data_IF_194538859927
#
_entry.id   IF_194538859927
#
_cell.length_a   1.000
_cell.length_b   1.000
_cell.length_c   1.000
_cell.angle_alpha   90.00
_cell.angle_beta   90.00
_cell.angle_gamma   90.00
#
_symmetry.space_group_name_H-M   'P 1'
#
loop_
_entity.id
_entity.type
_entity.pdbx_description
1 polymer ?
#
# COMPACT_ATOMS: atom_id res chain seq x y z
N UNK A 1 18.35 -54.85 -47.80
CA UNK A 1 16.80 -53.98 -48.03
C UNK A 1 16.42 -53.37 -46.93
N UNK A 2 16.55 -51.65 -46.68
CA UNK A 2 16.50 -51.45 -45.82
C UNK A 2 14.69 -51.29 -45.93
N UNK A 3 14.58 -51.06 -44.14
CA UNK A 3 13.21 -50.87 -43.61
C UNK A 3 13.19 -49.72 -42.71
N UNK A 4 12.89 -48.65 -42.95
CA UNK A 4 13.14 -47.23 -42.07
C UNK A 4 11.93 -47.10 -41.11
N UNK A 5 12.06 -46.79 -39.40
CA UNK A 5 10.60 -46.35 -39.03
C UNK A 5 11.22 -45.27 -38.43
N UNK A 6 10.40 -44.56 -38.68
CA UNK A 6 10.00 -42.99 -38.02
C UNK A 6 9.75 -42.92 -36.65
N UNK A 7 10.07 -42.82 -36.09
CA UNK A 7 9.92 -42.02 -34.66
C UNK A 7 9.13 -41.19 -34.50
N UNK A 8 7.66 -40.37 -33.97
CA UNK A 8 8.00 -39.05 -34.08
C UNK A 8 7.61 -38.56 -32.65
N UNK A 9 8.15 -37.83 -31.80
CA UNK A 9 8.54 -37.92 -30.49
C UNK A 9 7.38 -36.51 -30.38
N UNK A 10 6.26 -36.92 -29.87
CA UNK A 10 5.09 -35.72 -29.39
C UNK A 10 6.26 -35.02 -28.02
N UNK A 11 6.47 -34.04 -27.90
CA UNK A 11 6.76 -33.10 -26.98
C UNK A 11 6.08 -32.22 -26.18
N UNK A 12 5.20 -33.25 -25.05
CA UNK A 12 4.44 -32.26 -24.42
C UNK A 12 5.13 -30.91 -23.50
N UNK A 13 4.76 -30.15 -23.72
CA UNK A 13 5.19 -28.58 -22.93
C UNK A 13 4.19 -28.02 -21.84
N UNK A 14 4.06 -29.16 -20.85
CA UNK A 14 3.37 -28.94 -19.67
C UNK A 14 3.88 -27.56 -18.74
N UNK A 15 3.15 -26.31 -19.81
CA UNK A 15 2.93 -25.01 -19.05
C UNK A 15 2.35 -24.90 -17.64
N UNK A 16 2.59 -25.18 -16.60
CA UNK A 16 3.05 -24.83 -15.29
C UNK A 16 1.92 -23.78 -15.05
N UNK A 17 0.47 -23.41 -15.14
CA UNK A 17 0.07 -22.04 -14.47
C UNK A 17 0.49 -21.65 -13.28
N UNK A 18 1.29 -20.45 -13.87
CA UNK A 18 1.64 -19.44 -12.08
C UNK A 18 0.21 -18.97 -12.16
N UNK A 19 -0.44 -19.94 -10.94
CA UNK A 19 -1.52 -19.25 -10.65
C UNK A 19 -0.71 -17.57 -9.52
N UNK A 20 -1.35 -16.83 -9.88
CA UNK A 20 -1.56 -15.35 -9.26
C UNK A 20 -2.11 -15.66 -7.55
N UNK A 21 -1.45 -15.69 -6.51
CA UNK A 21 -2.00 -15.54 -5.31
C UNK A 21 -2.60 -13.87 -5.61
N UNK A 22 -3.86 -14.08 -5.43
CA UNK A 22 -4.59 -12.74 -5.08
C UNK A 22 -4.43 -12.61 -3.92
N UNK A 23 -4.55 -11.14 -4.08
CA UNK A 23 -4.01 -10.57 -2.12
C UNK A 23 -5.63 -10.37 -1.71
N UNK A 24 -6.22 -11.57 -1.02
CA UNK A 24 -7.16 -11.24 -0.32
C UNK A 24 -7.43 -10.48 0.93
N UNK A 25 -6.36 -9.66 1.29
CA UNK A 25 -6.28 -9.09 2.65
C UNK A 25 -7.14 -7.89 2.62
N UNK A 26 -7.95 -7.75 3.63
CA UNK A 26 -8.41 -5.94 3.73
C UNK A 26 -6.45 -5.72 4.68
N UNK A 27 -6.01 -4.18 4.43
CA UNK A 27 -4.62 -3.93 4.92
C UNK A 27 -5.50 -2.58 4.94
N UNK A 28 -4.23 -1.98 6.17
CA UNK A 28 -4.51 -0.56 6.29
C UNK A 28 -3.19 0.63 6.12
N UNK A 29 -3.56 1.78 5.48
CA UNK A 29 -2.20 2.97 4.95
C UNK A 29 -2.60 3.95 5.86
N UNK A 30 -1.70 4.85 6.16
CA UNK A 30 -0.15 3.95 5.97
C UNK A 30 0.09 2.88 7.29
N UNK A 31 0.96 2.08 7.26
CA UNK A 31 1.37 1.26 8.36
C UNK A 31 1.92 1.47 9.26
N UNK A 32 2.87 2.97 9.25
CA UNK A 32 3.28 3.59 10.69
C UNK A 32 3.01 5.19 10.77
N UNK A 33 2.56 5.04 11.62
CA UNK A 33 2.23 7.25 11.99
C UNK A 33 3.15 7.26 13.28
N UNK A 34 2.77 8.47 13.73
CA UNK A 34 3.64 8.90 14.60
C UNK A 34 2.80 8.66 15.85
N UNK A 35 2.86 8.51 17.20
CA UNK A 35 2.33 8.80 17.97
C UNK A 35 1.75 10.19 18.37
N UNK A 36 0.30 10.18 17.98
CA UNK A 36 -0.28 10.78 18.57
C UNK A 36 -0.82 12.09 17.39
N UNK A 37 -0.27 11.67 16.03
CA UNK A 37 -0.90 11.94 15.18
C UNK A 37 -2.30 12.00 14.05
N UNK A 38 -3.16 13.13 14.04
CA UNK A 38 -4.23 13.02 13.25
C UNK A 38 -3.73 12.12 12.09
N UNK A 39 -4.21 11.61 11.40
CA UNK A 39 -3.79 11.26 10.12
C UNK A 39 -5.45 10.19 9.75
N UNK A 40 -5.28 10.13 7.86
CA UNK A 40 -6.28 9.66 7.21
C UNK A 40 -5.69 8.40 6.97
N UNK A 41 -6.44 7.44 7.56
CA UNK A 41 -6.12 5.82 7.95
C UNK A 41 -6.80 5.49 6.21
N UNK A 42 -6.03 4.56 5.22
CA UNK A 42 -7.01 3.92 4.13
C UNK A 42 -7.11 2.74 4.62
N UNK A 43 -8.15 1.89 4.61
CA UNK A 43 -8.46 0.55 4.21
C UNK A 43 -8.63 0.08 3.10
N UNK A 44 -7.82 -0.77 2.69
CA UNK A 44 -8.07 -1.23 1.18
C UNK A 44 -8.22 -3.18 1.34
N UNK A 45 -9.44 -3.05 0.46
CA UNK A 45 -10.03 -4.10 0.14
C UNK A 45 -9.46 -4.60 -1.03
N UNK A 46 -8.82 -5.85 -1.00
CA UNK A 46 -7.94 -6.57 -2.11
C UNK A 46 -9.46 -6.95 -3.04
N UNK A 47 -9.72 -7.71 -2.79
CA UNK A 47 -10.98 -8.52 -3.40
C UNK A 47 -11.88 -8.94 -2.49
N UNK A 48 -12.87 -9.40 -3.30
CA UNK A 48 -14.63 -9.92 -2.32
C UNK A 48 -13.81 -11.42 -1.69
N UNK A 49 -15.20 -12.06 -1.16
CA UNK A 49 -15.38 -13.15 -0.50
C UNK A 49 -15.34 -13.94 -1.37
N UNK A 50 -14.47 -15.20 -1.12
CA UNK A 50 -14.61 -16.13 -2.03
C UNK A 50 -14.82 -16.15 -3.59
N UNK A 51 -14.30 -14.85 -3.94
CA UNK A 51 -15.14 -14.48 -5.30
C UNK A 51 -16.34 -13.65 -5.49
N UNK A 52 -17.04 -13.62 -4.00
CA UNK A 52 -18.42 -12.77 -4.48
C UNK A 52 -18.34 -11.19 -4.00
N UNK A 53 -18.52 -10.02 -4.43
CA UNK A 53 -17.74 -9.01 -4.51
C UNK A 53 -18.52 -8.27 -3.31
N UNK A 54 -17.70 -7.34 -2.76
CA UNK A 54 -17.92 -6.71 -1.84
C UNK A 54 -18.92 -5.96 -1.48
N UNK A 55 -20.09 -6.15 -0.78
CA UNK A 55 -21.06 -5.25 -0.80
C UNK A 55 -20.84 -4.07 0.48
N UNK A 56 -19.55 -4.69 1.58
CA UNK A 56 -19.81 -3.93 2.37
C UNK A 56 -18.33 -3.72 3.28
N UNK A 57 -17.56 -2.62 3.79
CA UNK A 57 -16.94 -2.73 5.03
C UNK A 57 -17.16 -2.22 6.33
N UNK A 58 -16.53 -2.47 6.96
CA UNK A 58 -16.63 -2.15 8.66
C UNK A 58 -15.64 -2.29 9.25
N UNK A 59 -14.99 -1.36 9.63
CA UNK A 59 -13.62 -1.07 10.82
C UNK A 59 -14.37 -0.33 12.14
N UNK A 60 -14.03 -1.76 13.18
CA UNK A 60 -13.84 -1.35 14.37
C UNK A 60 -12.45 -0.93 14.74
N UNK A 61 -12.42 0.37 15.34
CA UNK A 61 -11.31 1.49 15.89
C UNK A 61 -11.29 1.38 17.58
N UNK A 62 -10.10 0.90 18.43
CA UNK A 62 -10.43 1.01 19.43
C UNK A 62 -10.41 2.17 20.20
N UNK A 63 -10.84 2.13 21.83
CA UNK A 63 -11.21 3.12 22.06
C UNK A 63 -10.15 4.17 22.63
N UNK A 64 -8.55 3.83 21.76
CA UNK A 64 -7.54 4.69 21.92
C UNK A 64 -7.38 5.45 20.57
N UNK A 65 -7.93 4.91 19.76
CA UNK A 65 -8.30 6.31 18.40
C UNK A 65 -9.57 6.89 18.50
N UNK A 66 -9.36 8.06 18.63
CA UNK A 66 -10.68 9.38 18.75
C UNK A 66 -10.45 10.19 17.71
N UNK A 67 -11.81 10.99 17.51
CA UNK A 67 -11.96 12.03 16.50
C UNK A 67 -12.22 11.03 15.26
N UNK A 68 -12.84 10.10 15.13
CA UNK A 68 -13.39 9.41 13.92
C UNK A 68 -14.00 10.13 12.76
N UNK A 69 -13.66 10.29 11.65
CA UNK A 69 -14.33 10.51 11.00
C UNK A 69 -14.31 10.19 9.41
N UNK A 70 -15.43 9.36 8.93
CA UNK A 70 -15.16 8.45 7.56
C UNK A 70 -15.47 9.66 6.37
N UNK A 71 -14.20 9.86 5.66
CA UNK A 71 -14.29 10.44 4.32
C UNK A 71 -15.52 10.19 3.34
N UNK A 72 -15.74 11.13 2.41
CA UNK A 72 -17.03 10.85 1.19
C UNK A 72 -16.27 9.55 0.53
N UNK A 73 -16.61 9.08 0.30
CA UNK A 73 -16.58 7.97 -0.96
C UNK A 73 -17.55 7.98 -2.13
N UNK A 74 -17.67 8.31 -3.21
CA UNK A 74 -18.70 8.39 -4.28
C UNK A 74 -19.04 7.07 -4.09
N UNK A 75 -20.88 6.57 -4.53
CA UNK A 75 -21.38 6.09 -4.14
C UNK A 75 -22.09 5.55 -3.29
N UNK A 76 -21.04 5.49 -1.96
CA UNK A 76 -21.10 4.56 -1.02
C UNK A 76 -21.83 5.52 0.40
N UNK A 77 -22.29 4.94 1.24
CA UNK A 77 -22.92 5.58 1.96
C UNK A 77 -21.84 5.22 3.50
N UNK A 78 -21.21 6.44 4.31
CA UNK A 78 -20.27 6.11 5.63
C UNK A 78 -21.24 6.46 6.77
N UNK A 79 -21.07 5.77 7.52
CA UNK A 79 -21.51 6.01 8.79
C UNK A 79 -20.61 5.64 10.08
N UNK A 80 -20.37 6.34 10.65
CA UNK A 80 -19.85 6.41 12.23
C UNK A 80 -20.54 6.15 13.06
N UNK A 81 -20.30 5.13 14.33
CA UNK A 81 -21.14 4.95 15.61
C UNK A 81 -20.12 4.53 16.61
N UNK A 82 -20.72 4.65 18.06
CA UNK A 82 -19.94 4.61 19.12
C UNK A 82 -20.16 3.24 19.19
N UNK A 83 -19.30 2.36 19.87
CA UNK A 83 -19.23 0.94 20.14
C UNK A 83 -19.17 0.84 22.00
N UNK A 84 -19.79 -0.32 22.60
CA UNK A 84 -20.01 -0.18 24.01
C UNK A 84 -19.06 -0.41 24.79
N UNK A 85 -17.93 -0.56 24.35
CA UNK A 85 -16.30 -0.72 24.52
C UNK A 85 -15.93 0.64 24.89
N UNK A 86 -16.31 1.54 24.42
CA UNK A 86 -15.78 3.06 23.75
C UNK A 86 -15.12 3.45 22.87
N UNK A 87 -14.78 2.27 22.11
CA UNK A 87 -14.06 2.20 20.65
C UNK A 87 -15.21 3.24 19.62
N UNK A 88 -14.72 2.60 18.53
CA UNK A 88 -16.02 3.36 17.32
C UNK A 88 -15.97 2.24 15.94
N UNK A 89 -17.10 1.89 15.50
CA UNK A 89 -17.45 1.32 14.07
C UNK A 89 -17.49 2.53 12.64
N UNK A 90 -16.69 2.72 12.22
CA UNK A 90 -17.14 3.22 10.53
C UNK A 90 -17.62 1.79 9.83
N UNK A 91 -18.72 2.11 9.04
CA UNK A 91 -19.38 1.36 8.38
C UNK A 91 -19.47 1.71 6.72
N UNK A 92 -18.97 1.82 6.02
CA UNK A 92 -19.38 1.76 4.13
C UNK A 92 -20.45 0.61 4.11
N UNK A 93 -21.33 0.93 3.16
CA UNK A 93 -22.71 0.36 2.40
C UNK A 93 -23.26 0.80 1.61
N UNK A 94 -23.82 0.09 0.46
CA UNK A 94 -24.92 0.60 -0.37
C UNK A 94 -23.98 1.35 -1.58
N UNK A 95 -23.18 1.37 -1.80
CA UNK A 95 -22.14 1.28 -2.77
C UNK A 95 -22.44 0.36 -3.94
N UNK A 96 -21.59 0.57 -5.27
CA UNK A 96 -21.20 -0.43 -6.48
C UNK A 96 -20.62 -1.48 -5.92
N UNK A 97 -20.99 -2.70 -5.74
CA UNK A 97 -20.10 -3.78 -5.40
C UNK A 97 -18.57 -4.01 -6.19
N UNK A 98 -17.65 -3.96 -5.34
CA UNK A 98 -16.21 -3.97 -5.27
C UNK A 98 -16.17 -5.50 -6.06
N UNK A 99 -15.77 -5.84 -7.23
CA UNK A 99 -14.94 -6.62 -8.01
C UNK A 99 -13.78 -6.22 -8.46
N UNK A 100 -13.22 -5.15 -8.28
CA UNK A 100 -11.47 -4.73 -8.41
C UNK A 100 -11.26 -4.20 -6.41
N UNK A 101 -9.85 -3.96 -6.50
CA UNK A 101 -9.39 -3.31 -5.32
C UNK A 101 -9.84 -2.24 -5.07
N UNK A 102 -10.27 -1.73 -3.54
CA UNK A 102 -10.65 -0.17 -3.63
C UNK A 102 -10.47 0.01 -2.20
N UNK A 103 -10.80 1.07 -1.81
CA UNK A 103 -9.95 2.23 -0.55
C UNK A 103 -11.29 2.87 0.21
N UNK A 104 -10.98 2.54 1.49
CA UNK A 104 -12.37 3.27 2.41
C UNK A 104 -11.18 4.10 3.58
N UNK A 105 -11.51 5.59 3.10
CA UNK A 105 -10.60 6.58 3.65
C UNK A 105 -11.65 6.90 5.10
N UNK A 106 -10.87 7.44 6.12
CA UNK A 106 -10.81 7.59 7.53
C UNK A 106 -9.79 8.20 8.15
N UNK A 107 -10.52 9.79 8.52
CA UNK A 107 -9.44 10.57 9.41
C UNK A 107 -9.51 10.58 10.83
N UNK A 108 -8.45 10.26 11.36
CA UNK A 108 -9.03 9.64 12.97
C UNK A 108 -7.29 10.27 13.67
N UNK A 109 -7.94 10.51 14.94
CA UNK A 109 -6.75 10.83 15.90
C UNK A 109 -6.06 9.70 16.80
N UNK A 110 -5.03 9.63 16.36
CA UNK A 110 -4.23 7.83 16.73
C UNK A 110 -3.20 8.59 18.51
N UNK A 111 -3.36 7.23 19.04
CA UNK A 111 -2.79 6.90 20.33
C UNK A 111 -1.62 7.68 20.52
N UNK A 112 -1.38 8.46 21.61
CA UNK A 112 -0.39 9.14 21.62
C UNK A 112 0.83 8.34 22.59
N UNK A 113 1.27 7.26 22.81
CA UNK A 113 1.91 6.15 23.03
C UNK A 113 2.75 4.99 21.49
N UNK A 114 3.99 5.04 21.72
CA UNK A 114 4.61 3.92 21.00
C UNK A 114 3.54 3.01 21.07
N UNK A 115 3.78 2.22 19.66
CA UNK A 115 3.15 0.81 19.96
C UNK A 115 2.12 0.24 18.74
N UNK A 116 0.93 -0.98 19.05
CA UNK A 116 0.60 -1.09 18.05
C UNK A 116 -0.40 -1.17 17.68
N UNK A 117 -1.39 -0.41 16.92
CA UNK A 117 -2.74 -0.18 16.53
C UNK A 117 -2.86 -1.56 15.75
N UNK A 118 -3.96 -2.36 16.50
CA UNK A 118 -4.71 -3.29 15.38
C UNK A 118 -6.37 -2.79 15.33
N UNK A 119 -7.01 -3.17 13.92
CA UNK A 119 -8.15 -2.84 13.61
C UNK A 119 -8.68 -4.03 13.08
N UNK A 120 -10.24 -4.09 13.74
CA UNK A 120 -11.04 -4.75 13.25
C UNK A 120 -11.58 -4.47 11.62
N UNK A 121 -11.57 -5.12 10.71
CA UNK A 121 -12.47 -5.26 9.38
C UNK A 121 -13.29 -6.34 8.93
N UNK A 122 -14.94 -5.98 8.96
CA UNK A 122 -15.42 -6.77 9.07
C UNK A 122 -15.88 -6.60 7.35
N UNK A 123 -15.85 -7.09 6.53
CA UNK A 123 -15.56 -7.57 5.10
C UNK A 123 -17.28 -8.04 4.73
N UNK A 124 -17.88 -7.57 4.26
CA UNK A 124 -19.55 -8.38 4.06
C UNK A 124 -19.40 -8.21 2.56
N UNK A 125 -19.83 -9.40 1.49
CA UNK A 125 -20.10 -10.28 0.25
C UNK A 125 -21.61 -10.50 -0.07
N UNK A 126 -22.87 -9.90 0.56
CA UNK A 126 -23.98 -10.19 0.24
C UNK A 126 -24.18 -11.31 1.72
N UNK A 127 -24.80 -12.14 1.73
CA UNK A 127 -24.72 -12.85 3.22
C UNK A 127 -23.31 -13.76 3.58
N UNK A 128 -22.33 -13.85 3.24
CA UNK A 128 -21.03 -14.10 3.09
C UNK A 128 -20.31 -12.74 4.18
N UNK A 129 -20.21 -13.30 5.21
CA UNK A 129 -18.70 -12.06 6.09
C UNK A 129 -17.36 -12.72 6.39
N UNK A 130 -16.42 -11.73 5.97
CA UNK A 130 -15.10 -12.22 6.30
C UNK A 130 -15.14 -11.14 7.73
N UNK A 131 -14.21 -11.77 9.03
CA UNK A 131 -13.76 -10.94 10.01
C UNK A 131 -12.13 -11.07 9.70
N UNK A 132 -11.50 -9.87 9.62
CA UNK A 132 -9.46 -9.91 10.00
C UNK A 132 -9.66 -8.95 11.13
N UNK A 133 -9.31 -10.63 11.84
CA UNK A 133 -8.76 -9.79 13.51
C UNK A 133 -7.80 -10.77 14.01
N UNK A 134 -7.21 -11.70 13.00
CA UNK A 134 -6.44 -12.31 13.50
C UNK A 134 -4.83 -11.97 13.65
N UNK A 135 -4.07 -11.70 14.78
CA UNK A 135 -3.05 -11.42 14.78
C UNK A 135 -1.94 -11.73 14.25
N UNK A 136 -1.05 -10.80 13.41
CA UNK A 136 0.28 -11.25 12.30
C UNK A 136 1.54 -11.71 13.72
N UNK A 137 1.87 -12.89 14.02
CA UNK A 137 3.05 -13.62 14.76
C UNK A 137 4.42 -12.95 13.61
N UNK A 138 4.80 -12.47 14.71
CA UNK A 138 6.42 -12.32 13.97
C UNK A 138 7.10 -13.21 13.48
N UNK A 139 7.15 -14.84 14.39
CA UNK A 139 7.26 -15.83 13.85
C UNK A 139 5.90 -16.81 14.09
N UNK A 140 6.20 -17.69 12.72
CA UNK A 140 4.92 -18.69 12.71
C UNK A 140 4.00 -18.97 11.38
N UNK A 141 3.00 -19.62 11.19
CA UNK A 141 2.43 -19.53 10.35
C UNK A 141 1.08 -18.51 9.76
N UNK A 142 1.50 -18.14 8.57
CA UNK A 142 0.59 -16.43 8.02
C UNK A 142 -0.78 -16.85 8.60
N UNK A 143 -1.51 -16.43 9.11
CA UNK A 143 -2.79 -15.69 9.42
C UNK A 143 -3.60 -15.80 8.14
N UNK A 144 -5.13 -16.81 8.03
CA UNK A 144 -5.77 -16.52 7.15
C UNK A 144 -6.23 -15.26 6.60
N UNK A 145 -6.82 -14.57 8.03
CA UNK A 145 -7.49 -13.58 8.09
C UNK A 145 -6.89 -12.17 9.06
N UNK A 146 -5.44 -11.88 8.52
CA UNK A 146 -4.71 -10.88 8.95
C UNK A 146 -5.22 -9.66 9.55
N UNK A 147 -5.26 -8.94 11.25
CA UNK A 147 -5.95 -7.95 11.00
C UNK A 147 -4.87 -7.01 10.85
N UNK A 148 -6.06 -5.36 9.94
CA UNK A 148 -5.05 -4.60 9.61
C UNK A 148 -3.81 -4.06 11.19
N UNK A 149 -3.35 -3.33 10.86
CA UNK A 149 -2.24 -2.99 11.40
C UNK A 149 -1.41 -1.77 11.23
N UNK A 150 -1.78 -0.48 12.03
CA UNK A 150 -0.58 0.57 12.75
C UNK A 150 0.51 0.95 13.48
N UNK A 151 1.55 0.88 12.92
CA UNK A 151 2.63 0.81 13.92
C UNK A 151 3.10 2.85 14.23
N UNK A 152 3.20 2.80 15.67
CA UNK A 152 3.33 4.18 15.90
C UNK A 152 4.82 3.80 16.51
N UNK A 153 5.51 5.06 16.27
CA UNK A 153 6.72 5.29 16.78
C UNK A 153 7.71 6.79 16.39
N UNK A 154 8.44 7.00 16.83
CA UNK A 154 9.28 8.18 16.37
C UNK A 154 9.29 8.56 15.13
N UNK A 155 10.15 7.06 14.74
CA UNK A 155 10.08 7.66 13.18
C UNK A 155 9.63 7.86 12.03
N UNK A 156 8.05 7.98 12.38
CA UNK A 156 6.97 8.78 11.98
C UNK A 156 6.74 9.91 12.42
N UNK A 157 7.41 10.41 13.29
CA UNK A 157 7.38 11.76 13.68
C UNK A 157 8.20 12.80 13.63
N UNK A 158 8.72 12.90 12.75
CA UNK A 158 9.92 13.90 12.13
C UNK A 158 9.26 14.91 11.48
N UNK A 159 7.94 14.99 11.38
CA UNK A 159 7.47 15.62 9.95
C UNK A 159 6.40 17.21 11.01
N UNK A 160 6.22 17.31 12.20
CA UNK A 160 6.01 18.71 13.04
C UNK A 160 6.81 18.63 13.87
N UNK A 161 7.48 20.08 13.70
CA UNK A 161 7.77 20.93 14.90
C UNK A 161 9.36 20.51 14.95
N UNK A 162 10.20 21.08 14.57
CA UNK A 162 11.48 22.10 14.96
C UNK A 162 11.46 23.33 14.94
N UNK A 163 11.90 23.73 15.81
CA UNK A 163 12.10 25.15 15.99
C UNK A 163 13.50 25.81 15.23
N UNK A 164 13.55 26.73 14.76
CA UNK A 164 14.50 27.50 13.85
C UNK A 164 15.73 27.34 14.70
N UNK A 165 16.99 26.69 15.00
CA UNK A 165 18.01 27.17 15.72
C UNK A 165 19.45 26.16 14.80
N UNK A 166 20.01 27.22 14.47
CA UNK A 166 21.84 27.34 13.72
C UNK A 166 22.05 26.27 12.65
N UNK A 167 22.40 27.02 11.70
CA UNK A 167 22.96 25.71 10.40
C UNK A 167 24.05 25.60 10.93
N UNK A 168 24.14 24.06 11.33
CA UNK A 168 25.21 23.20 11.17
C UNK A 168 24.82 22.28 9.72
N UNK A 169 25.62 21.35 9.55
CA UNK A 169 25.68 20.50 7.89
C UNK A 169 24.88 19.93 8.06
N UNK A 170 23.71 20.21 7.32
CA UNK A 170 22.14 19.35 6.96
C UNK A 170 22.66 17.93 7.22
N UNK A 171 22.17 16.86 8.44
CA UNK A 171 22.11 15.56 8.03
C UNK A 171 21.53 14.65 7.21
N UNK A 172 22.82 14.12 6.37
CA UNK A 172 21.85 13.51 5.20
C UNK A 172 20.68 13.10 5.39
N UNK A 173 19.61 12.92 4.56
CA UNK A 173 18.68 12.44 4.30
C UNK A 173 18.75 10.75 4.58
N UNK A 174 17.99 10.08 5.39
CA UNK A 174 18.02 8.72 5.17
C UNK A 174 17.11 7.87 4.44
N UNK A 175 18.25 7.58 3.14
CA UNK A 175 17.36 7.00 2.06
C UNK A 175 17.10 5.43 2.19
N UNK A 176 16.36 4.63 1.54
CA UNK A 176 16.03 3.56 1.30
C UNK A 176 17.45 2.31 0.93
N UNK A 177 17.72 1.42 1.29
CA UNK A 177 19.00 0.86 0.58
C UNK A 177 18.53 0.74 -0.95
N UNK A 178 19.49 1.27 -2.11
CA UNK A 178 18.90 1.14 -3.36
C UNK A 178 18.61 2.25 -3.87
N UNK A 179 18.10 3.38 -2.94
CA UNK A 179 17.48 4.61 -3.42
C UNK A 179 19.03 5.63 -3.31
N UNK A 180 18.75 6.50 -4.42
CA UNK A 180 19.70 7.90 -4.06
C UNK A 180 19.08 9.05 -4.25
N UNK A 181 19.81 9.89 -4.21
CA UNK A 181 19.59 11.54 -4.02
C UNK A 181 20.60 12.00 -5.09
N UNK A 182 19.69 12.30 -6.40
CA UNK A 182 20.68 12.91 -7.61
C UNK A 182 21.14 14.13 -6.97
N UNK A 183 21.88 15.40 -7.75
CA UNK A 183 22.25 16.82 -7.99
C UNK A 183 21.13 17.41 -8.17
N UNK A 184 20.37 17.29 -8.51
CA UNK A 184 18.86 17.70 -9.10
C UNK A 184 17.96 18.23 -7.82
N UNK A 185 18.72 17.46 -6.93
CA UNK A 185 17.34 16.24 -5.38
C UNK A 185 16.17 15.63 -5.86
N UNK A 186 16.35 15.24 -7.26
CA UNK A 186 15.50 13.98 -7.57
C UNK A 186 15.72 12.75 -7.21
N UNK A 187 15.21 11.68 -6.81
CA UNK A 187 15.42 10.47 -6.63
C UNK A 187 15.90 9.60 -7.82
N UNK A 188 16.50 8.69 -7.75
CA UNK A 188 16.80 7.46 -8.40
C UNK A 188 16.99 6.47 -7.93
N UNK A 189 16.79 5.20 -8.54
CA UNK A 189 17.39 3.54 -8.07
C UNK A 189 18.60 3.45 -7.85
N UNK A 190 18.66 2.46 -7.79
CA UNK A 190 20.27 1.86 -7.23
C UNK A 190 21.30 2.01 -8.47
N UNK A 191 20.62 1.62 -10.16
CA UNK A 191 21.28 1.63 -10.77
C UNK A 191 21.09 3.39 -11.52
N UNK A 192 20.61 4.21 -10.86
CA UNK A 192 20.74 5.40 -10.99
C UNK A 192 19.34 5.64 -12.35
N UNK A 193 18.80 4.94 -12.35
CA UNK A 193 17.38 5.44 -12.92
C UNK A 193 16.30 6.21 -12.14
N UNK A 194 16.04 7.13 -13.04
CA UNK A 194 14.63 8.27 -12.30
C UNK A 194 13.39 8.10 -12.00
N UNK A 195 13.24 8.32 -10.22
CA UNK A 195 11.87 7.90 -10.10
C UNK A 195 10.99 8.72 -10.50
N UNK A 196 9.66 8.75 -10.18
CA UNK A 196 8.69 9.15 -10.44
C UNK A 196 7.46 9.08 -9.71
N UNK A 197 6.53 10.10 -9.10
CA UNK A 197 5.07 9.60 -8.86
C UNK A 197 4.08 10.25 -10.06
N UNK A 198 3.12 8.65 -10.25
CA UNK A 198 1.42 9.42 -10.79
C UNK A 198 0.47 10.04 -10.08
N UNK A 199 -0.16 11.36 -10.75
CA UNK A 199 -0.75 12.29 -10.29
C UNK A 199 -1.85 11.67 -9.88
N UNK A 200 -2.57 10.50 -10.65
CA UNK A 200 -3.72 9.64 -10.13
C UNK A 200 -3.84 8.68 -8.62
N UNK A 201 -2.11 9.08 -8.44
CA UNK A 201 -2.10 8.16 -6.81
C UNK A 201 -2.57 9.27 -5.89
N UNK A 202 -4.45 9.46 -5.75
CA UNK A 202 -4.15 10.23 -4.74
C UNK A 202 -4.71 9.62 -3.45
N UNK A 203 -5.10 8.62 -3.51
CA UNK A 203 -4.97 7.72 -2.10
C UNK A 203 -4.23 7.38 -1.53
N UNK A 204 -3.72 7.75 -0.43
CA UNK A 204 -2.51 6.73 1.20
C UNK A 204 -2.42 5.68 0.69
N UNK A 205 -1.52 5.13 0.26
CA UNK A 205 -1.33 3.38 0.61
C UNK A 205 -1.83 2.64 -0.88
N UNK A 206 -2.30 3.32 -1.71
CA UNK A 206 -2.89 2.28 -2.85
C UNK A 206 -2.14 3.22 -4.54
N UNK A 207 -1.92 2.39 -5.28
CA UNK A 207 -1.80 2.36 -6.41
C UNK A 207 -2.93 2.69 -7.66
N UNK A 208 -2.77 3.37 -8.12
CA UNK A 208 -3.88 3.26 -9.40
C UNK A 208 -3.30 2.73 -10.39
N UNK A 209 -1.18 2.66 -10.84
CA UNK A 209 -0.82 2.38 -11.64
C UNK A 209 -0.42 0.63 -11.80
N UNK A 210 -2.15 -0.06 -12.28
CA UNK A 210 -1.86 -1.51 -12.22
C UNK A 210 -1.49 -2.09 -13.65
N UNK A 211 -0.78 -3.21 -13.57
CA UNK A 211 -1.57 -4.11 -15.01
C UNK A 211 0.07 -3.20 -16.40
N UNK A 212 -1.07 -2.82 -17.41
CA UNK A 212 0.29 -2.14 -18.16
C UNK A 212 0.50 -0.76 -17.88
N UNK A 213 -0.10 -0.13 -16.76
CA UNK A 213 0.59 0.79 -16.08
C UNK A 213 1.71 0.85 -15.95
N UNK A 214 1.78 -0.20 -14.90
CA UNK A 214 2.99 -0.46 -14.04
C UNK A 214 3.96 -1.27 -15.30
N UNK A 215 3.71 -1.69 -16.04
CA UNK A 215 4.55 -2.04 -17.58
C UNK A 215 5.32 -1.14 -17.89
N UNK A 216 4.76 -0.38 -18.24
CA UNK A 216 5.47 1.14 -18.48
C UNK A 216 6.07 2.04 -17.72
N UNK A 217 5.68 1.93 -16.40
CA UNK A 217 6.32 2.62 -15.02
C UNK A 217 6.45 1.57 -14.21
N UNK A 218 7.40 0.93 -14.15
CA UNK A 218 8.07 -0.49 -13.30
C UNK A 218 7.88 0.38 -11.55
N UNK A 219 6.73 -0.44 -10.74
CA UNK A 219 6.88 0.03 -9.49
C UNK A 219 8.47 -0.17 -8.70
N UNK A 220 8.63 0.35 -8.07
CA UNK A 220 9.97 0.51 -7.45
C UNK A 220 9.92 -0.28 -6.13
N UNK A 221 10.07 -1.38 -6.25
CA UNK A 221 9.51 -2.39 -5.17
C UNK A 221 10.73 -2.70 -4.07
N UNK A 222 10.33 -2.61 -2.93
CA UNK A 222 10.99 -2.55 -1.40
C UNK A 222 11.17 -4.10 -1.46
N UNK A 223 12.69 -4.45 -0.39
CA UNK A 223 13.32 -5.22 -0.72
C UNK A 223 12.48 -6.15 0.68
N UNK A 224 12.42 -7.40 1.03
CA UNK A 224 12.17 -8.13 1.74
C UNK A 224 12.24 -7.68 3.23
N UNK A 225 10.86 -7.54 4.20
CA UNK A 225 11.65 -7.10 5.47
C UNK A 225 12.83 -5.46 5.48
N UNK A 226 11.58 -5.17 4.82
CA UNK A 226 12.12 -3.46 4.76
C UNK A 226 11.00 -2.69 5.46
N UNK A 227 11.12 -2.11 6.29
CA UNK A 227 10.53 -1.08 7.36
C UNK A 227 10.20 0.01 7.05
N UNK A 228 8.74 0.97 6.73
CA UNK A 228 8.99 2.29 6.18
C UNK A 228 9.93 3.31 7.78
N UNK A 229 9.79 4.67 7.01
CA UNK A 229 10.76 5.44 8.17
C UNK A 229 10.76 6.63 7.83
N UNK A 230 10.73 8.17 8.43
CA UNK A 230 10.54 8.84 7.72
C UNK A 230 9.27 9.49 6.77
N UNK A 231 9.09 9.84 5.72
CA UNK A 231 8.54 10.31 4.66
C UNK A 231 8.58 9.17 4.02
N UNK A 232 9.16 7.90 4.10
CA UNK A 232 9.44 6.90 3.15
C UNK A 232 7.89 6.03 3.42
N UNK A 233 7.43 5.63 3.05
CA UNK A 233 6.48 4.39 3.53
C UNK A 233 6.27 3.11 2.46
N UNK A 234 5.77 1.81 2.75
CA UNK A 234 5.16 1.00 2.05
C UNK A 234 3.85 0.83 1.58
N UNK A 235 3.92 0.54 0.49
CA UNK A 235 2.16 0.06 -0.03
C UNK A 235 2.80 -1.34 -0.77
N UNK A 236 1.38 -2.03 -0.05
CA UNK A 236 1.25 -3.23 -1.07
C UNK A 236 0.40 -3.40 -2.18
N UNK A 237 1.08 -4.11 -2.87
CA UNK A 237 1.00 -4.16 -4.40
C UNK A 237 0.05 -5.36 -5.16
N UNK A 238 -1.44 -5.45 -5.41
CA UNK A 238 -1.77 -6.47 -6.19
C UNK A 238 -1.15 -7.53 -6.74
N UNK A 239 -0.65 -7.42 -7.22
CA UNK A 239 -0.07 -8.99 -7.97
C UNK A 239 1.62 -9.38 -6.93
N UNK A 240 1.51 -9.08 -5.90
CA UNK A 240 2.49 -9.34 -4.46
C UNK A 240 3.76 -8.23 -4.53
N UNK A 241 4.42 -8.25 -3.53
CA UNK A 241 5.63 -7.96 -2.85
C UNK A 241 4.85 -6.10 -2.74
N UNK A 242 5.96 -5.37 -2.70
CA UNK A 242 5.75 -3.91 -1.63
C UNK A 242 6.24 -3.53 -2.32
N UNK A 243 6.04 -1.95 -2.57
CA UNK A 243 6.27 -0.58 -3.21
C UNK A 243 6.79 0.74 -2.27
N UNK A 244 7.88 0.92 -2.09
CA UNK A 244 8.48 2.41 -1.49
C UNK A 244 7.21 3.31 -2.08
N UNK A 245 6.50 3.96 -1.18
CA UNK A 245 6.11 5.34 -1.51
C UNK A 245 7.06 6.40 -0.16
N UNK A 246 6.84 7.36 -1.08
CA UNK A 246 7.53 8.95 -0.34
C UNK A 246 6.73 10.01 -0.43
N UNK A 247 6.85 10.52 0.70
CA UNK A 247 5.70 11.54 0.81
C UNK A 247 4.18 10.89 0.55
N UNK A 248 3.53 9.64 0.87
CA UNK A 248 2.51 8.87 1.08
C UNK A 248 2.39 8.73 -0.74
N UNK A 249 3.08 9.27 -1.51
CA UNK A 249 3.09 8.60 -2.85
C UNK A 249 3.48 7.46 -3.74
N UNK A 250 3.46 6.74 -4.13
CA UNK A 250 3.91 5.90 -4.88
C UNK A 250 4.83 6.25 -6.01
N UNK A 251 6.21 5.11 -5.84
CA UNK A 251 7.21 5.91 -6.62
C UNK A 251 7.65 4.45 -7.76
N UNK A 252 7.73 5.18 -9.02
CA UNK A 252 8.36 4.26 -10.23
C UNK A 252 9.30 4.72 -10.80
N UNK A 253 9.59 3.85 -11.58
CA UNK A 253 10.90 4.17 -12.80
C UNK A 253 9.90 4.10 -13.87
N UNK A 254 10.91 4.94 -15.02
CA UNK A 254 9.86 4.95 -16.42
C UNK A 254 10.54 3.91 -17.32
N UNK A 255 9.94 2.72 -17.77
CA UNK A 255 10.95 1.45 -18.99
C UNK A 255 11.74 2.02 -19.76
N UNK A 256 10.98 3.76 -20.20
CA UNK A 256 11.85 3.82 -21.50
C UNK A 256 13.16 4.89 -21.07
N UNK A 257 13.20 5.36 -19.66
CA UNK A 257 14.97 6.02 -18.95
C UNK A 257 16.01 5.43 -19.35
N UNK A 258 17.08 5.71 -19.39
CA UNK A 258 18.23 5.03 -18.89
C UNK A 258 18.82 5.82 -18.14
N UNK A 259 19.52 5.01 -17.21
CA UNK A 259 20.56 5.63 -16.18
C UNK A 259 21.65 6.73 -16.89
N UNK A 260 21.85 7.88 -16.51
CA UNK A 260 22.72 9.04 -16.97
C UNK A 260 22.09 10.08 -18.17
N UNK A 261 20.97 9.44 -18.40
CA UNK A 261 20.16 10.06 -19.54
C UNK A 261 19.25 11.40 -18.89
N UNK A 262 18.90 12.25 -19.72
CA UNK A 262 17.63 12.66 -19.20
C UNK A 262 16.75 12.35 -18.99
N UNK A 263 15.74 12.41 -17.42
CA UNK A 263 14.67 11.83 -17.13
C UNK A 263 13.93 12.17 -18.10
N UNK A 264 13.14 11.21 -19.18
CA UNK A 264 12.15 12.09 -20.64
C UNK A 264 10.55 11.22 -19.84
N UNK A 265 10.67 10.32 -18.47
CA UNK A 265 9.39 10.36 -18.27
C UNK A 265 8.33 11.84 -17.32
N UNK A 266 9.24 12.41 -17.06
CA UNK A 266 8.41 13.93 -16.92
C UNK A 266 7.80 14.79 -18.60
N UNK A 267 7.86 14.02 -19.48
CA UNK A 267 7.38 14.41 -20.40
C UNK A 267 5.85 13.91 -20.65
N UNK A 268 5.76 12.77 -20.08
CA UNK A 268 4.68 12.47 -20.32
C UNK A 268 3.50 12.48 -19.15
N UNK A 269 2.11 12.79 -19.37
CA UNK A 269 0.90 13.09 -18.88
C UNK A 269 0.87 12.81 -17.58
N UNK A 270 0.91 13.23 -16.56
CA UNK A 270 0.37 12.92 -15.36
C UNK A 270 1.23 12.37 -14.30
N UNK A 271 2.80 12.62 -14.91
CA UNK A 271 3.70 11.81 -14.30
C UNK A 271 5.02 13.10 -13.86
N UNK A 272 5.20 12.90 -12.66
CA UNK A 272 6.34 14.14 -12.05
C UNK A 272 7.52 13.70 -11.52
N UNK A 273 8.09 13.92 -11.60
CA UNK A 273 9.68 13.85 -10.93
C UNK A 273 9.56 13.70 -9.55
N UNK A 274 9.80 12.39 -8.69
CA UNK A 274 10.20 12.37 -6.83
C UNK A 274 11.18 13.40 -6.89
N UNK A 275 10.97 13.84 -5.32
CA UNK A 275 11.62 14.77 -4.77
C UNK A 275 11.34 15.16 -3.78
#
# INVERSE_FOLDING_TARGET
>A
MSKTLKIAGLVAATTLPFALAARAHVVVAPTMAAPGATETLNFIVGHGCDGQPTTALRIELPKAVTAVEPLPKPGWTATAEALPDGGHAVTWRGGEPLTKADGFAVRVRLPGQDGRVAFVAVQSCGETTVRWDEPVPADGPKPKHPTPLVTLGAAASAAAAAPAAAVGPTPRERLPKGVQRLADGGLADAAGQPLYTFNFDTMVGMSHCEDDCARMWPPLAAAKGAEPFGDWSLIPRPQGGVQWAYKTKPLYAYSQDRPGEPARGSEAPNWTRAK
#
